data_IF_956559882697
#
_entry.id   IF_956559882697
#
_cell.length_a   1.000
_cell.length_b   1.000
_cell.length_c   1.000
_cell.angle_alpha   90.00
_cell.angle_beta   90.00
_cell.angle_gamma   90.00
#
_symmetry.space_group_name_H-M   'P 1'
#
loop_
_entity.id
_entity.type
_entity.pdbx_description
1 polymer ?
#
# COMPACT_ATOMS: atom_id res chain seq x y z
N UNK A 1 -9.96 10.42 17.54
CA UNK A 1 -9.47 10.74 16.03
C UNK A 1 -10.11 9.14 15.80
N UNK A 2 -10.65 8.79 14.93
CA UNK A 2 -10.33 7.70 14.13
C UNK A 2 -9.63 6.99 13.27
N UNK A 3 -8.96 5.85 13.47
CA UNK A 3 -7.84 5.71 12.82
C UNK A 3 -7.96 5.57 11.11
N UNK A 4 -7.27 6.34 10.23
CA UNK A 4 -7.11 5.79 8.64
C UNK A 4 -7.57 4.24 8.61
N UNK A 5 -8.59 4.44 7.14
CA UNK A 5 -8.79 2.84 6.54
C UNK A 5 -7.53 2.63 5.82
N UNK A 6 -7.14 1.35 5.75
CA UNK A 6 -5.97 0.87 5.00
C UNK A 6 -5.44 1.15 4.06
N UNK A 7 -6.22 1.41 3.12
CA UNK A 7 -5.58 2.03 1.64
C UNK A 7 -5.24 3.44 1.72
N UNK A 8 -5.97 4.13 2.89
CA UNK A 8 -5.02 5.40 2.94
C UNK A 8 -4.20 5.64 3.55
N UNK A 9 -3.94 5.06 4.34
CA UNK A 9 -2.87 4.23 5.38
C UNK A 9 -1.34 3.82 4.15
N UNK A 10 -1.91 2.79 3.62
CA UNK A 10 -1.03 2.59 2.65
C UNK A 10 -0.61 3.71 1.34
N UNK A 11 -1.55 4.47 1.13
CA UNK A 11 -1.26 5.63 0.35
C UNK A 11 -0.26 6.95 0.97
N UNK A 12 -0.44 6.84 2.37
CA UNK A 12 0.20 7.99 2.96
C UNK A 12 1.60 7.13 3.17
N UNK A 13 2.17 5.85 3.42
CA UNK A 13 3.43 5.40 3.89
C UNK A 13 3.79 5.19 2.27
N UNK A 14 4.04 5.00 0.87
CA UNK A 14 3.83 5.00 -0.31
C UNK A 14 4.34 6.84 -0.60
N UNK A 15 3.65 7.76 0.09
CA UNK A 15 4.09 8.87 -0.12
C UNK A 15 5.30 9.33 0.47
N UNK A 16 5.61 8.69 1.79
CA UNK A 16 6.59 8.56 2.31
C UNK A 16 7.46 7.96 2.12
N UNK A 17 7.74 7.08 1.20
CA UNK A 17 8.61 5.98 0.77
C UNK A 17 9.18 6.90 -0.15
N UNK A 18 8.15 7.86 -0.72
CA UNK A 18 8.83 8.48 -2.04
C UNK A 18 8.31 7.92 -3.52
N UNK A 19 7.96 6.88 -3.29
CA UNK A 19 7.25 5.72 -4.39
C UNK A 19 6.72 6.11 -5.77
N UNK A 20 7.31 5.86 -7.03
CA UNK A 20 7.11 6.55 -8.26
C UNK A 20 6.71 5.37 -9.06
N UNK A 21 6.33 5.69 -9.96
CA UNK A 21 4.79 5.15 -11.37
C UNK A 21 6.04 4.19 -11.55
N UNK A 22 7.41 4.48 -12.27
CA UNK A 22 8.35 3.50 -12.86
C UNK A 22 9.30 2.60 -11.93
N UNK A 23 8.69 2.98 -10.23
CA UNK A 23 9.86 2.18 -9.42
C UNK A 23 9.16 1.16 -8.65
N UNK A 24 9.13 0.24 -9.06
CA UNK A 24 8.16 -0.87 -7.96
C UNK A 24 9.15 -1.20 -6.68
N UNK A 25 7.95 -1.30 -5.55
CA UNK A 25 8.02 -1.11 -4.01
C UNK A 25 7.79 -2.53 -3.71
N UNK A 26 8.49 -3.01 -2.79
CA UNK A 26 7.59 -4.29 -2.28
C UNK A 26 6.88 -4.01 -1.36
N UNK A 27 6.05 -5.04 -0.78
CA UNK A 27 4.80 -5.01 -0.03
C UNK A 27 5.64 -5.42 1.61
N UNK A 28 6.32 -5.75 1.26
CA UNK A 28 6.80 -6.23 3.26
C UNK A 28 7.59 -4.82 3.47
N UNK A 29 7.89 -3.41 2.72
CA UNK A 29 7.97 -2.15 3.38
C UNK A 29 6.77 -1.52 3.73
N UNK A 30 6.02 -2.25 3.34
CA UNK A 30 4.12 -1.63 3.41
C UNK A 30 3.57 -2.52 4.60
N UNK A 31 3.62 -3.81 4.73
CA UNK A 31 2.94 -4.30 5.76
C UNK A 31 3.98 -4.89 6.47
N UNK A 32 5.20 -4.77 6.95
CA UNK A 32 5.90 -4.40 8.11
C UNK A 32 5.38 -3.02 9.02
N UNK A 33 5.34 -1.63 8.64
CA UNK A 33 5.30 -0.42 9.24
C UNK A 33 3.41 -0.60 9.78
N UNK A 34 2.38 -0.87 8.31
CA UNK A 34 1.15 -0.87 9.02
C UNK A 34 0.56 -1.69 9.79
N UNK A 35 1.41 -3.39 9.65
CA UNK A 35 0.91 -4.37 11.05
C UNK A 35 1.55 -4.32 12.16
N UNK A 36 2.94 -3.84 12.12
CA UNK A 36 3.32 -3.80 13.41
C UNK A 36 3.58 -2.32 14.31
N UNK A 37 3.52 -1.47 13.66
CA UNK A 37 3.52 -0.97 14.10
C UNK A 37 2.09 0.68 14.48
N UNK A 38 1.23 -0.19 13.31
CA UNK A 38 0.17 0.73 13.29
C UNK A 38 -1.39 -0.23 13.70
N UNK A 39 -1.08 -1.44 13.68
CA UNK A 39 -1.71 -2.48 14.34
C UNK A 39 -2.90 -3.06 13.18
N UNK A 40 -2.95 -2.88 11.72
CA UNK A 40 -4.04 -3.34 10.76
C UNK A 40 -3.64 -4.85 10.79
N UNK A 41 -4.45 -5.48 10.38
CA UNK A 41 -4.85 -6.71 10.18
C UNK A 41 -4.28 -6.99 8.76
N UNK A 42 -3.57 -8.25 8.34
CA UNK A 42 -3.26 -8.76 6.96
C UNK A 42 -4.00 -8.69 6.40
N UNK A 43 -5.84 -9.24 6.99
CA UNK A 43 -7.02 -8.90 6.10
C UNK A 43 -7.06 -7.64 5.69
N UNK A 44 -7.10 -6.82 6.42
CA UNK A 44 -7.18 -5.17 6.15
C UNK A 44 -6.24 -4.63 4.90
N UNK A 45 -5.08 -5.17 5.15
CA UNK A 45 -3.84 -4.67 3.95
C UNK A 45 -4.19 -5.47 2.29
N UNK A 46 -4.76 -6.75 2.83
CA UNK A 46 -5.08 -7.80 1.38
C UNK A 46 -6.20 -7.20 0.85
N UNK A 47 -7.11 -6.47 1.61
CA UNK A 47 -8.51 -6.38 0.88
C UNK A 47 -8.13 -4.76 0.34
N UNK A 48 -7.54 -3.77 1.42
CA UNK A 48 -7.03 -2.24 1.10
C UNK A 48 -6.19 -2.41 -0.61
N UNK A 49 -5.41 -3.46 -0.68
CA UNK A 49 -4.49 -3.50 -1.93
C UNK A 49 -5.14 -4.08 -2.83
N UNK A 50 -6.03 -4.90 -2.84
CA UNK A 50 -7.19 -5.24 -4.35
C UNK A 50 -8.18 -4.16 -4.22
N UNK A 51 -8.44 -3.15 -3.36
CA UNK A 51 -9.08 -1.96 -3.53
C UNK A 51 -8.04 -0.94 -4.49
N UNK A 52 -6.95 -0.88 -3.70
CA UNK A 52 -6.32 0.22 -4.49
C UNK A 52 -5.87 0.15 -6.01
N UNK A 53 -6.58 -1.94 -6.29
CA UNK A 53 -5.44 -2.02 -7.57
C UNK A 53 -7.03 -2.09 -8.23
N UNK A 54 -7.91 -2.30 -8.04
CA UNK A 54 -8.91 -2.18 -8.62
C UNK A 54 -9.91 -0.16 -8.82
N UNK A 55 -8.96 0.44 -8.77
CA UNK A 55 -9.36 1.81 -8.82
C UNK A 55 -7.95 2.53 -9.69
N UNK A 56 -7.20 1.02 -9.67
CA UNK A 56 -6.05 1.59 -11.00
C UNK A 56 -5.44 2.93 -10.12
N UNK A 57 -4.81 2.95 -8.93
CA UNK A 57 -4.15 3.22 -7.93
C UNK A 57 -2.53 2.46 -8.14
N UNK A 58 -2.43 1.24 -8.12
CA UNK A 58 -1.56 0.56 -7.46
C UNK A 58 -1.60 -0.56 -8.78
N UNK A 59 -0.62 -1.15 -9.48
CA UNK A 59 -0.76 -2.81 -10.21
C UNK A 59 0.51 -3.69 -9.08
N UNK A 60 -0.40 -4.74 -8.46
CA UNK A 60 -0.14 -6.18 -8.07
C UNK A 60 1.04 -6.65 -9.31
N UNK A 61 2.64 -6.53 -8.63
CA UNK A 61 2.97 -7.57 -9.13
C UNK A 61 3.86 -8.98 -8.65
N UNK A 62 4.58 -9.83 -9.50
CA UNK A 62 5.11 -10.75 -8.84
C UNK A 62 6.09 -10.58 -7.83
N UNK A 63 6.25 -11.58 -6.86
CA UNK A 63 7.35 -11.21 -5.98
C UNK A 63 6.98 -10.34 -4.49
N UNK A 64 6.13 -10.22 -4.81
CA UNK A 64 4.97 -9.16 -3.50
C UNK A 64 5.60 -7.99 -3.86
N UNK A 65 5.55 -7.66 -4.96
CA UNK A 65 5.69 -6.01 -5.20
C UNK A 65 4.44 -5.02 -5.70
N UNK A 66 4.82 -3.67 -5.56
CA UNK A 66 3.37 -3.30 -6.72
C UNK A 66 4.26 -1.86 -7.04
N UNK A 67 3.49 -1.45 -8.07
CA UNK A 67 3.82 -0.30 -8.43
C UNK A 67 2.65 0.67 -8.80
N UNK A 68 2.96 2.19 -8.73
CA UNK A 68 2.04 3.00 -8.97
C UNK A 68 1.42 3.38 -10.10
N UNK A 69 0.23 2.84 -10.54
CA UNK A 69 0.05 3.65 -12.17
C UNK A 69 -0.33 5.17 -12.06
N UNK A 70 -0.10 5.90 -10.56
CA UNK A 70 -0.38 7.14 -10.56
C UNK A 70 0.05 8.25 -10.04
N UNK A 71 0.80 8.96 -10.08
CA UNK A 71 1.16 9.87 -8.92
C UNK A 71 0.29 9.80 -7.65
N UNK A 72 1.10 9.79 -6.45
CA UNK A 72 -0.05 10.20 -5.40
C UNK A 72 -0.29 11.37 -4.49
#
# INVERSE_FOLDING_TARGET
MERATADVAICNLLRDLGAKVDEPVSIYKIGEPLIIDKGYSEDELINALFYLQSQKVIDLLEGNRLRLCKPL
#
